data_IF_728978497508
#
_entry.id   IF_728978497508
#
_cell.length_a   1.000
_cell.length_b   1.000
_cell.length_c   1.000
_cell.angle_alpha   90.00
_cell.angle_beta   90.00
_cell.angle_gamma   90.00
#
_symmetry.space_group_name_H-M   'P 1'
#
loop_
_entity.id
_entity.type
_entity.pdbx_description
1 polymer ?
#
# COMPACT_ATOMS: atom_id res chain seq x y z
N UNK A 1 13.23 40.63 19.91
CA UNK A 1 12.27 39.28 19.33
C UNK A 1 10.75 40.00 19.43
N UNK A 2 10.25 40.63 18.42
CA UNK A 2 8.38 40.64 18.43
C UNK A 2 7.91 39.61 18.59
N UNK A 3 7.02 38.88 19.30
CA UNK A 3 6.00 37.87 19.48
C UNK A 3 5.33 38.25 18.28
N UNK A 4 4.54 37.86 16.70
CA UNK A 4 3.56 38.26 16.30
C UNK A 4 2.44 37.68 17.48
N UNK A 5 1.73 38.55 17.94
CA UNK A 5 0.23 38.18 18.27
C UNK A 5 -0.58 37.80 17.42
N UNK A 6 -0.74 36.56 17.40
CA UNK A 6 -1.89 35.99 16.19
C UNK A 6 -3.16 36.71 16.67
N UNK A 7 -3.92 37.19 15.54
CA UNK A 7 -4.56 37.69 15.26
C UNK A 7 -5.98 36.52 15.62
N UNK A 8 -7.23 36.79 16.42
CA UNK A 8 -8.19 36.02 16.15
C UNK A 8 -8.96 35.21 14.79
N UNK A 9 -8.62 36.03 13.86
CA UNK A 9 -9.05 35.39 12.34
C UNK A 9 -7.76 34.52 12.27
N UNK A 10 -6.62 34.40 12.23
CA UNK A 10 -5.81 32.98 12.23
C UNK A 10 -5.91 32.03 12.86
N UNK A 11 -6.44 32.47 14.10
CA UNK A 11 -7.09 30.85 15.02
C UNK A 11 -7.80 30.31 14.42
N UNK A 12 -8.98 31.26 13.81
CA UNK A 12 -9.76 30.55 13.14
C UNK A 12 -9.48 29.98 11.89
N UNK A 13 -9.02 30.56 11.10
CA UNK A 13 -8.12 29.63 9.88
C UNK A 13 -7.68 28.53 10.14
N UNK A 14 -6.73 28.44 10.90
CA UNK A 14 -5.80 26.89 11.34
C UNK A 14 -7.10 25.66 11.80
N UNK A 15 -7.98 26.70 12.46
CA UNK A 15 -9.09 25.68 13.03
C UNK A 15 -9.92 24.77 11.89
N UNK A 16 -10.22 25.52 10.89
CA UNK A 16 -11.04 25.08 9.68
C UNK A 16 -10.11 24.66 8.77
N UNK A 17 -9.10 24.77 8.62
CA UNK A 17 -8.05 24.24 7.90
C UNK A 17 -8.10 23.01 8.45
N UNK A 18 -7.48 22.62 9.82
CA UNK A 18 -7.34 21.07 10.33
C UNK A 18 -8.49 20.15 10.10
N UNK A 19 -10.13 20.72 10.39
CA UNK A 19 -11.23 19.96 10.15
C UNK A 19 -11.56 19.40 8.75
N UNK A 20 -10.85 20.47 7.35
CA UNK A 20 -10.77 19.77 6.36
C UNK A 20 -10.04 18.79 6.04
N UNK A 21 -8.96 18.45 6.44
CA UNK A 21 -7.54 17.69 6.46
C UNK A 21 -7.94 16.42 7.05
N UNK A 22 -9.29 15.95 7.76
CA UNK A 22 -9.33 14.98 8.39
C UNK A 22 -10.48 14.18 7.57
N UNK A 23 -11.51 14.98 7.25
CA UNK A 23 -12.24 14.33 6.16
C UNK A 23 -11.76 14.14 4.55
N UNK A 24 -10.82 14.38 3.65
CA UNK A 24 -10.17 14.18 3.05
C UNK A 24 -9.08 12.75 3.39
N UNK A 25 -9.04 12.51 4.14
CA UNK A 25 -8.26 11.18 4.74
C UNK A 25 -9.04 9.73 4.10
N UNK A 26 -10.24 10.06 4.68
CA UNK A 26 -11.38 8.91 4.91
C UNK A 26 -11.83 8.35 3.61
N UNK A 27 -11.38 9.20 2.40
CA UNK A 27 -12.27 9.16 0.92
C UNK A 27 -11.02 7.79 -0.03
N UNK A 28 -9.69 7.82 0.69
CA UNK A 28 -9.04 7.18 -0.07
C UNK A 28 -8.73 5.39 0.62
N UNK A 29 -9.90 5.48 1.36
CA UNK A 29 -9.86 3.84 2.04
C UNK A 29 -10.26 3.03 0.40
N UNK A 30 -9.10 2.50 -0.16
CA UNK A 30 -9.54 1.67 -1.26
C UNK A 30 -9.93 0.77 -0.93
N UNK A 31 -11.06 -0.43 -1.34
CA UNK A 31 -11.36 -1.48 -0.41
C UNK A 31 -9.95 -2.59 -1.32
N UNK A 32 -9.44 -3.29 -0.36
CA UNK A 32 -8.48 -3.65 -0.65
C UNK A 32 -9.07 -4.94 -1.25
N UNK A 33 -9.68 -4.78 -2.48
CA UNK A 33 -9.76 -6.60 -3.29
C UNK A 33 -8.88 -7.25 -3.16
N UNK A 34 -9.48 -9.03 -2.42
CA UNK A 34 -8.24 -9.71 -2.23
C UNK A 34 -8.77 -10.33 -3.55
N UNK A 35 -8.03 -9.79 -4.75
CA UNK A 35 -7.80 -10.33 -5.99
C UNK A 35 -7.15 -12.20 -5.60
N UNK A 36 -8.01 -12.92 -6.39
CA UNK A 36 -7.43 -14.28 -5.84
C UNK A 36 -5.73 -14.35 -6.71
N UNK A 37 -5.15 -15.01 -5.79
CA UNK A 37 -4.12 -14.96 -5.92
C UNK A 37 -3.74 -16.54 -6.71
N UNK A 38 -3.14 -16.81 -8.21
CA UNK A 38 -3.06 -17.39 -8.45
C UNK A 38 -1.89 -18.01 -8.78
N UNK A 39 -0.60 -17.47 -8.47
CA UNK A 39 0.56 -17.77 -8.59
C UNK A 39 1.60 -18.04 -7.87
N UNK A 40 2.08 -18.60 -7.44
CA UNK A 40 3.32 -18.84 -6.73
C UNK A 40 4.90 -19.27 -6.96
N UNK A 41 5.64 -18.88 -6.71
CA UNK A 41 7.10 -19.05 -6.58
C UNK A 41 7.36 -20.45 -5.45
N UNK A 42 8.15 -21.45 -6.21
CA UNK A 42 8.73 -22.40 -5.63
C UNK A 42 10.47 -22.61 -5.56
N UNK A 43 10.83 -22.37 -4.39
CA UNK A 43 12.27 -22.32 -4.50
C UNK A 43 12.70 -23.18 -3.46
N UNK A 44 13.67 -24.31 -3.53
CA UNK A 44 14.52 -25.11 -2.81
C UNK A 44 14.99 -25.06 -1.10
N UNK A 45 15.40 -23.64 -1.24
CA UNK A 45 15.81 -22.83 -0.17
C UNK A 45 14.67 -22.38 0.75
N UNK A 46 13.62 -21.55 0.04
CA UNK A 46 12.52 -21.13 0.96
C UNK A 46 10.94 -21.32 0.69
N UNK A 47 11.09 -22.65 0.05
CA UNK A 47 9.74 -23.06 0.15
C UNK A 47 9.15 -22.49 -0.93
N UNK A 48 7.30 -22.75 -0.39
CA UNK A 48 6.47 -22.31 -2.00
C UNK A 48 5.91 -21.36 -1.20
N UNK A 49 5.83 -20.02 -2.25
CA UNK A 49 5.34 -18.90 -1.52
C UNK A 49 4.11 -18.40 -2.65
N UNK A 50 2.82 -18.13 -2.32
CA UNK A 50 2.08 -18.12 -2.22
C UNK A 50 1.63 -16.80 -2.73
N UNK A 51 1.76 -15.10 -3.15
CA UNK A 51 1.16 -14.01 -3.10
C UNK A 51 1.20 -13.21 -4.67
N UNK A 52 1.41 -13.50 -5.49
CA UNK A 52 1.31 -13.19 -7.04
C UNK A 52 0.26 -13.51 -8.06
N UNK A 53 -0.04 -12.37 -8.14
CA UNK A 53 -1.56 -12.20 -8.99
C UNK A 53 -1.59 -12.97 -10.38
N UNK A 54 -0.54 -12.48 -10.92
CA UNK A 54 -0.04 -13.03 -12.20
C UNK A 54 1.60 -13.36 -12.71
N UNK A 55 1.38 -14.81 -13.25
CA UNK A 55 2.79 -14.72 -13.52
C UNK A 55 4.00 -14.27 -13.63
N UNK A 56 3.96 -13.36 -14.52
CA UNK A 56 4.97 -12.19 -14.66
C UNK A 56 5.51 -11.75 -12.93
N UNK A 57 4.87 -10.95 -12.63
CA UNK A 57 5.03 -10.99 -10.95
C UNK A 57 5.86 -11.72 -10.35
N UNK A 58 5.37 -13.64 -10.35
CA UNK A 58 6.04 -14.10 -9.79
C UNK A 58 7.68 -14.46 -10.43
N UNK A 59 8.04 -14.45 -11.79
CA UNK A 59 8.62 -14.31 -12.45
C UNK A 59 10.22 -13.12 -12.08
N UNK A 60 9.10 -11.79 -12.17
CA UNK A 60 9.73 -10.61 -11.78
C UNK A 60 10.88 -10.81 -10.34
N UNK A 61 9.67 -11.67 -9.56
CA UNK A 61 9.92 -11.58 -7.93
C UNK A 61 11.17 -13.24 -8.01
N UNK A 62 11.64 -14.13 -8.52
CA UNK A 62 12.20 -15.26 -9.16
C UNK A 62 13.38 -14.72 -9.65
N UNK A 63 13.63 -13.84 -10.34
CA UNK A 63 14.41 -13.31 -11.45
C UNK A 63 15.79 -13.22 -10.39
N UNK A 64 17.27 -13.30 -10.86
CA UNK A 64 18.27 -13.47 -9.84
C UNK A 64 18.43 -14.51 -8.82
N UNK A 65 16.97 -14.96 -8.21
CA UNK A 65 17.07 -15.80 -7.01
C UNK A 65 17.15 -17.54 -7.32
N UNK A 66 16.44 -17.55 -8.69
CA UNK A 66 16.32 -19.09 -8.95
C UNK A 66 14.60 -19.43 -8.88
N UNK A 67 14.40 -20.88 -9.08
CA UNK A 67 13.26 -21.20 -8.91
C UNK A 67 12.51 -21.57 -9.83
N UNK A 68 10.76 -21.77 -9.83
CA UNK A 68 10.07 -22.20 -10.47
C UNK A 68 8.56 -21.27 -10.42
N UNK A 69 7.99 -20.70 -11.45
CA UNK A 69 6.59 -19.91 -10.53
C UNK A 69 5.90 -21.23 -11.45
N UNK A 70 4.43 -21.44 -10.57
CA UNK A 70 3.64 -22.69 -10.92
C UNK A 70 2.06 -21.76 -10.81
N UNK A 71 1.65 -21.66 -11.32
CA UNK A 71 0.24 -21.57 -11.07
C UNK A 71 -0.45 -22.50 -9.86
N UNK A 72 -1.38 -22.08 -8.76
CA UNK A 72 -1.96 -22.06 -7.50
C UNK A 72 -2.72 -23.14 -7.59
N UNK A 73 -2.71 -24.73 -7.53
CA UNK A 73 -4.26 -25.17 -7.83
C UNK A 73 -4.47 -25.38 -5.96
N UNK A 74 -5.88 -24.42 -5.93
CA UNK A 74 -6.64 -24.70 -4.88
C UNK A 74 -7.36 -26.39 -4.34
#
# INVERSE_FOLDING_TARGET
>A
MSILKASPLHKLVILVASLGFLAGMTALATPGEAREIQWCSRDSKRGTVCMYHTEQQCRAAISGRGGTCVRRRV
#
